data_IF_043180625187
#
_entry.id   IF_043180625187
#
_cell.length_a   1.000
_cell.length_b   1.000
_cell.length_c   1.000
_cell.angle_alpha   90.00
_cell.angle_beta   90.00
_cell.angle_gamma   90.00
#
_symmetry.space_group_name_H-M   'P 1'
#
loop_
_entity.id
_entity.type
_entity.pdbx_description
1 polymer ?
#
# COMPACT_ATOMS: atom_id res chain seq x y z
N UNK A 1 22.60 -6.28 6.00
CA UNK A 1 20.28 -6.66 5.29
C UNK A 1 20.77 -5.71 4.73
N UNK A 2 20.54 -5.63 3.44
CA UNK A 2 20.15 -4.65 2.50
C UNK A 2 19.22 -3.75 2.48
N UNK A 3 18.85 -2.47 2.86
CA UNK A 3 18.18 -1.71 3.40
C UNK A 3 17.18 -1.76 2.34
N UNK A 4 17.24 -1.81 1.53
CA UNK A 4 15.85 -1.49 0.31
C UNK A 4 14.48 -2.85 0.30
N UNK A 5 15.62 -4.09 1.42
CA UNK A 5 14.49 -5.30 1.87
C UNK A 5 13.83 -4.96 3.04
N UNK A 6 14.46 -4.00 3.71
CA UNK A 6 13.39 -3.66 4.83
C UNK A 6 12.62 -2.14 4.62
N UNK A 7 12.81 -1.64 3.62
CA UNK A 7 11.45 -0.95 3.01
C UNK A 7 10.58 -1.20 2.87
N UNK A 8 10.76 -2.45 1.94
CA UNK A 8 9.85 -3.57 0.79
C UNK A 8 9.03 -4.19 2.24
N UNK A 9 9.51 -4.79 3.00
CA UNK A 9 8.36 -5.84 4.14
C UNK A 9 7.67 -4.06 5.66
N UNK A 10 8.49 -3.25 5.19
CA UNK A 10 7.49 -2.12 5.81
C UNK A 10 6.28 -1.61 5.11
N UNK A 11 6.24 -1.70 3.27
CA UNK A 11 5.43 -1.36 2.95
C UNK A 11 4.34 -2.63 3.00
N UNK A 12 5.12 -3.66 2.93
CA UNK A 12 3.84 -4.69 2.92
C UNK A 12 3.10 -4.80 4.65
N UNK A 13 3.65 -3.89 5.45
CA UNK A 13 2.80 -4.07 6.38
C UNK A 13 1.72 -2.93 6.67
N UNK A 14 1.96 -1.65 5.57
CA UNK A 14 0.87 -0.97 5.63
C UNK A 14 -0.10 -1.38 4.78
N UNK A 15 0.11 -2.60 4.21
CA UNK A 15 -1.48 -2.83 3.29
C UNK A 15 -2.15 -3.61 4.57
N UNK A 16 -1.04 -4.81 4.99
CA UNK A 16 -1.32 -5.43 6.04
C UNK A 16 -2.66 -4.66 7.43
N UNK A 17 -2.42 -3.88 8.16
CA UNK A 17 -2.77 -3.35 9.05
C UNK A 17 -3.75 -2.29 9.00
N UNK A 18 -4.02 -2.43 7.62
CA UNK A 18 -5.44 -1.70 7.35
C UNK A 18 -6.79 -2.17 7.85
N UNK A 19 -6.84 -3.53 7.93
CA UNK A 19 -7.73 -4.63 8.06
C UNK A 19 -7.84 -5.48 8.98
N UNK A 20 -7.77 -4.53 10.26
CA UNK A 20 -7.92 -5.23 11.46
C UNK A 20 -9.58 -5.56 12.01
N UNK A 21 -10.08 -6.52 12.05
CA UNK A 21 -11.48 -6.87 12.66
C UNK A 21 -12.46 -5.73 13.22
N UNK A 22 -13.33 -5.34 12.77
CA UNK A 22 -14.03 -4.83 13.73
C UNK A 22 -15.95 -6.05 12.74
N UNK A 23 -16.25 -5.89 13.52
CA UNK A 23 -17.78 -7.18 13.30
C UNK A 23 -18.25 -6.33 12.08
N UNK A 24 -19.02 -7.27 10.98
CA UNK A 24 -20.11 -7.02 9.79
C UNK A 24 -20.96 -5.77 10.84
N UNK A 25 -21.06 -4.41 10.71
CA UNK A 25 -21.38 -3.63 10.54
C UNK A 25 -21.74 -3.13 8.73
N UNK A 26 -22.77 -2.79 8.81
CA UNK A 26 -23.47 -2.65 7.62
C UNK A 26 -22.64 -1.80 6.47
N UNK A 27 -22.41 -2.37 5.15
CA UNK A 27 -21.50 -2.54 4.17
C UNK A 27 -21.71 -0.86 3.93
N UNK A 28 -20.96 0.20 4.17
CA UNK A 28 -21.48 1.56 3.93
C UNK A 28 -20.99 1.72 2.68
N UNK A 29 -20.69 2.88 2.05
CA UNK A 29 -20.42 3.46 0.75
C UNK A 29 -19.13 2.99 0.51
N UNK A 30 -18.15 3.13 -0.66
CA UNK A 30 -16.75 2.48 -0.63
C UNK A 30 -15.82 3.85 -0.57
N UNK A 31 -14.83 4.13 -0.31
CA UNK A 31 -14.42 5.51 -0.46
C UNK A 31 -12.50 4.52 -0.62
N UNK A 32 -11.64 5.62 -0.62
CA UNK A 32 -10.45 5.55 -0.96
C UNK A 32 -9.50 5.81 0.69
N UNK A 33 -8.63 5.07 1.00
CA UNK A 33 -7.30 5.08 1.73
C UNK A 33 -6.41 5.06 0.97
N UNK A 34 -5.42 6.46 0.86
CA UNK A 34 -4.02 6.47 -0.08
C UNK A 34 -3.12 6.83 1.44
N UNK A 35 -2.04 5.83 1.30
CA UNK A 35 -1.08 6.64 1.96
C UNK A 35 0.10 6.69 1.18
N UNK A 36 0.77 7.52 1.18
CA UNK A 36 2.59 8.32 0.94
C UNK A 36 3.26 7.94 1.77
N UNK A 37 4.31 7.56 1.12
CA UNK A 37 5.75 8.01 2.10
C UNK A 37 6.74 7.89 1.07
N UNK A 38 7.79 9.22 1.23
CA UNK A 38 8.95 9.18 0.76
C UNK A 38 9.97 9.29 1.00
N UNK A 39 11.13 8.55 0.42
CA UNK A 39 12.34 8.09 0.51
C UNK A 39 13.32 8.84 -0.09
N UNK A 40 14.13 9.49 0.79
CA UNK A 40 15.03 10.34 0.05
C UNK A 40 16.62 9.26 -0.03
N UNK A 41 17.23 8.83 -1.65
CA UNK A 41 18.23 7.76 -2.00
C UNK A 41 19.51 9.43 -2.31
N UNK A 42 20.30 8.77 -1.87
CA UNK A 42 21.35 9.47 -2.76
C UNK A 42 21.60 10.03 -4.20
N UNK A 43 20.65 10.97 -5.08
CA UNK A 43 21.09 11.09 -6.45
C UNK A 43 19.79 10.70 -6.63
N UNK A 44 18.17 10.23 -5.49
CA UNK A 44 17.15 10.30 -6.33
C UNK A 44 16.00 10.26 -5.16
N UNK A 45 14.96 10.70 -5.22
CA UNK A 45 13.68 10.51 -4.66
C UNK A 45 12.89 9.43 -5.23
N UNK A 46 12.09 8.45 -3.96
CA UNK A 46 11.86 7.76 -4.30
C UNK A 46 9.65 7.22 -3.64
N UNK A 47 9.25 7.78 -3.85
CA UNK A 47 7.85 8.01 -3.56
C UNK A 47 6.88 6.51 -3.84
N UNK A 48 6.94 5.75 -2.18
CA UNK A 48 6.14 4.55 -2.07
C UNK A 48 4.60 5.00 -2.33
N UNK A 49 3.22 4.83 -2.92
CA UNK A 49 1.92 4.56 -3.05
C UNK A 49 1.42 3.39 -2.45
N UNK A 50 0.31 3.90 -1.22
CA UNK A 50 -0.45 2.92 -1.40
C UNK A 50 -1.89 3.38 -1.18
N UNK A 51 -2.65 2.43 -2.35
CA UNK A 51 -4.64 2.94 -2.47
C UNK A 51 -4.99 1.92 -1.95
N UNK A 52 -6.36 1.82 -1.25
CA UNK A 52 -7.00 0.77 -0.87
C UNK A 52 -9.15 1.20 -1.25
N UNK A 53 -9.28 0.02 -1.52
CA UNK A 53 -10.76 0.73 -1.31
C UNK A 53 -11.02 0.16 -0.28
N UNK A 54 -11.78 0.83 0.99
CA UNK A 54 -12.98 0.46 1.99
C UNK A 54 -14.14 0.71 2.00
N UNK A 55 -14.62 0.44 3.17
CA UNK A 55 -16.48 0.61 3.63
C UNK A 55 -16.10 1.90 4.22
N UNK A 56 -16.94 2.91 4.33
CA UNK A 56 -16.99 4.38 4.68
C UNK A 56 -17.65 3.97 6.23
N UNK A 57 -17.00 4.59 7.26
CA UNK A 57 -17.26 4.57 8.49
C UNK A 57 -16.00 4.20 9.47
N UNK A 58 -15.71 4.35 10.74
CA UNK A 58 -14.35 3.81 11.62
C UNK A 58 -13.04 3.29 10.72
N UNK A 59 -13.19 2.33 9.76
CA UNK A 59 -12.04 2.19 8.93
C UNK A 59 -11.19 3.67 8.39
N UNK A 60 -11.01 4.55 8.60
CA UNK A 60 -10.71 5.60 7.84
C UNK A 60 -9.77 6.28 9.48
N UNK A 61 -9.74 6.00 10.63
CA UNK A 61 -9.04 7.08 11.52
C UNK A 61 -7.77 6.16 11.53
N UNK A 62 -6.61 6.60 11.19
CA UNK A 62 -5.55 6.03 11.00
C UNK A 62 -5.50 5.18 12.94
N UNK A 63 -5.22 3.99 13.06
CA UNK A 63 -5.31 3.13 14.13
C UNK A 63 -3.70 4.00 14.40
N UNK A 64 -4.01 3.00 15.66
CA UNK A 64 -2.68 4.11 16.40
C UNK A 64 -1.62 2.87 15.54
N UNK A 65 -1.51 1.93 15.36
CA UNK A 65 -0.15 1.34 15.02
C UNK A 65 -0.17 1.81 13.09
N UNK A 66 -0.65 2.61 12.01
CA UNK A 66 -0.25 2.94 11.36
C UNK A 66 0.70 4.25 11.59
N UNK A 67 -0.01 4.74 12.68
CA UNK A 67 0.92 6.44 12.95
C UNK A 67 1.90 5.58 13.80
N UNK A 68 2.33 5.15 14.70
CA UNK A 68 3.28 4.19 15.10
C UNK A 68 4.43 3.66 14.05
N UNK A 69 4.15 3.15 13.10
CA UNK A 69 4.82 2.53 12.11
C UNK A 69 5.37 4.17 11.58
N UNK A 70 4.55 5.21 10.56
CA UNK A 70 4.77 6.20 10.47
C UNK A 70 5.85 7.02 11.06
N UNK A 71 5.96 6.81 12.29
CA UNK A 71 6.52 7.36 13.53
C UNK A 71 7.95 6.66 13.37
N UNK A 72 7.84 5.55 13.31
CA UNK A 72 8.89 4.42 13.24
C UNK A 72 9.81 4.92 11.99
N UNK A 73 9.02 4.82 10.94
CA UNK A 73 10.04 5.50 9.81
C UNK A 73 10.43 6.44 9.89
N UNK A 74 10.26 7.55 10.03
CA UNK A 74 10.61 8.68 10.22
C UNK A 74 11.51 8.80 11.25
N UNK A 75 11.57 8.29 12.62
CA UNK A 75 12.72 8.12 13.61
C UNK A 75 13.69 7.84 12.91
N UNK A 76 13.65 6.32 12.09
CA UNK A 76 15.24 5.87 11.61
C UNK A 76 15.68 6.66 11.15
N UNK A 77 14.96 7.76 10.21
CA UNK A 77 15.56 8.67 8.94
C UNK A 77 15.58 7.73 7.75
N UNK A 78 14.63 6.85 7.21
CA UNK A 78 14.43 6.38 5.77
C UNK A 78 13.39 6.89 5.60
N UNK A 79 11.90 7.35 6.12
CA UNK A 79 11.28 8.05 5.72
C UNK A 79 11.18 9.71 6.10
N UNK A 80 11.39 10.81 4.84
CA UNK A 80 11.50 11.87 4.80
C UNK A 80 10.20 12.78 5.02
N UNK A 81 8.89 11.80 4.48
CA UNK A 81 7.38 12.32 4.79
C UNK A 81 6.71 11.41 4.80
N UNK A 82 5.42 11.54 5.84
CA UNK A 82 4.25 10.29 5.33
C UNK A 82 2.97 11.29 5.11
N UNK A 83 1.92 10.68 4.61
CA UNK A 83 0.82 10.75 4.21
C UNK A 83 0.09 10.11 4.41
N UNK A 84 -1.13 9.98 5.07
CA UNK A 84 -2.78 9.03 4.86
C UNK A 84 -3.63 10.05 4.67
N UNK A 85 -4.53 10.03 3.49
CA UNK A 85 -5.91 10.29 3.58
C UNK A 85 -6.92 9.49 3.31
N UNK A 86 -8.10 9.67 3.87
CA UNK A 86 -9.12 9.22 3.15
C UNK A 86 -10.18 10.19 2.70
N UNK A 87 -10.27 9.53 1.19
CA UNK A 87 -11.09 10.55 0.19
C UNK A 87 -12.36 9.66 -0.62
N UNK A 88 -13.59 10.10 -1.10
CA UNK A 88 -14.36 9.79 -1.50
C UNK A 88 -13.71 9.53 -3.03
N UNK A 89 -13.15 9.98 -3.52
CA UNK A 89 -12.08 9.75 -5.16
C UNK A 89 -10.64 9.79 -5.15
N UNK A 90 -9.61 8.89 -5.63
CA UNK A 90 -8.50 8.96 -5.85
C UNK A 90 -8.28 9.22 -7.31
N UNK A 91 -6.78 9.88 -8.07
CA UNK A 91 -6.44 10.08 -9.22
C UNK A 91 -6.54 9.14 -10.15
N UNK A 92 -7.46 9.48 -11.50
CA UNK A 92 -7.56 8.49 -12.46
C UNK A 92 -6.47 7.04 -12.64
N UNK A 93 -5.31 7.83 -12.46
CA UNK A 93 -4.05 6.68 -12.57
C UNK A 93 -4.07 5.63 -11.64
N UNK A 94 -4.77 5.97 -10.31
CA UNK A 94 -4.64 4.70 -9.08
C UNK A 94 -5.84 4.06 -9.40
N UNK A 95 -7.26 5.04 -10.09
CA UNK A 95 -8.24 3.93 -10.45
C UNK A 95 -8.54 3.13 -11.48
N UNK A 96 -7.35 3.66 -12.61
CA UNK A 96 -6.74 2.30 -13.23
C UNK A 96 -6.05 1.32 -13.28
N UNK A 97 -5.03 1.57 -11.98
CA UNK A 97 -3.78 0.30 -12.00
C UNK A 97 -5.15 -0.66 -10.38
N UNK A 98 -6.05 0.16 -9.90
CA UNK A 98 -7.28 -0.76 -9.38
C UNK A 98 -8.11 -1.64 -10.16
N UNK A 99 -8.43 -1.37 -11.56
CA UNK A 99 -8.98 -1.75 -12.28
C UNK A 99 -7.72 -2.96 -12.97
N UNK A 100 -6.82 -3.49 -12.88
CA UNK A 100 -5.69 -3.75 -13.42
C UNK A 100 -5.35 -3.52 -14.61
N UNK A 101 -5.42 -2.28 -14.98
CA UNK A 101 -4.96 -1.80 -16.43
C UNK A 101 -3.51 -1.57 -16.10
N UNK A 102 -2.50 -1.46 -17.21
CA UNK A 102 -1.14 -1.58 -17.53
C UNK A 102 -0.87 -0.20 -16.72
N UNK A 103 0.63 0.21 -16.38
CA UNK A 103 1.01 1.69 -16.25
C UNK A 103 2.14 1.46 -16.88
N UNK A 104 2.61 2.85 -16.42
CA UNK A 104 4.48 2.74 -16.78
C UNK A 104 5.15 2.28 -16.00
N UNK A 105 4.95 1.96 -14.94
CA UNK A 105 5.83 1.03 -13.76
C UNK A 105 4.83 -0.08 -13.09
N UNK A 106 5.55 -0.66 -12.54
CA UNK A 106 5.27 -2.37 -12.37
C UNK A 106 4.35 -1.92 -10.70
N UNK A 107 3.19 -2.30 -10.72
CA UNK A 107 2.44 -2.07 -9.14
C UNK A 107 1.76 -3.52 -8.79
N UNK A 108 1.83 -3.41 -7.54
CA UNK A 108 1.13 -4.59 -6.58
C UNK A 108 -0.26 -4.32 -6.74
N UNK A 109 -1.21 -5.63 -7.43
CA UNK A 109 -2.35 -5.30 -6.97
C UNK A 109 -3.06 -5.87 -6.46
N UNK A 110 -4.27 -5.91 -5.48
CA UNK A 110 -4.44 -6.50 -4.43
C UNK A 110 -5.87 -6.64 -4.57
N UNK A 111 -6.24 -7.98 -4.44
CA UNK A 111 -7.59 -8.33 -4.66
C UNK A 111 -8.02 -9.12 -2.94
N UNK A 112 -9.35 -8.41 -2.79
CA UNK A 112 -10.09 -9.41 -0.81
C UNK A 112 -10.62 -10.60 -1.42
N UNK A 113 -10.19 -11.52 -0.67
CA UNK A 113 -10.78 -12.99 -1.18
C UNK A 113 -12.52 -13.42 -0.95
N UNK A 114 -12.90 -12.24 0.02
CA UNK A 114 -14.17 -12.69 0.15
C UNK A 114 -15.32 -11.45 -0.07
N UNK A 115 -14.30 -9.96 -0.46
CA UNK A 115 -14.61 -8.90 -0.59
C UNK A 115 -14.53 -8.19 -1.77
N UNK A 116 -15.63 -7.38 -2.28
CA UNK A 116 -15.24 -6.48 -3.83
C UNK A 116 -13.96 -5.86 -3.88
N UNK A 117 -13.23 -5.79 -2.33
CA UNK A 117 -12.05 -4.30 -2.36
C UNK A 117 -11.03 -4.61 -2.79
N UNK A 118 -10.47 -3.35 -3.36
CA UNK A 118 -9.16 -3.82 -4.27
C UNK A 118 -8.22 -2.68 -3.85
N UNK A 119 -6.84 -2.94 -3.71
CA UNK A 119 -5.89 -2.24 -3.37
C UNK A 119 -4.77 -2.05 -4.35
N UNK A 120 -4.07 -1.20 -4.03
CA UNK A 120 -2.94 -1.09 -5.11
C UNK A 120 -1.45 -0.53 -4.64
N UNK A 121 -0.49 -0.81 -4.79
CA UNK A 121 0.73 -0.62 -3.97
C UNK A 121 2.02 -0.32 -5.18
N UNK A 122 2.88 0.86 -5.19
CA UNK A 122 3.32 1.27 -6.49
C UNK A 122 4.56 2.03 -5.93
N UNK A 123 5.78 2.46 -5.98
CA UNK A 123 6.89 3.07 -6.54
C UNK A 123 7.41 4.03 -7.93
N UNK A 124 7.50 5.07 -7.35
CA UNK A 124 7.47 6.02 -8.28
C UNK A 124 9.10 6.63 -7.82
N UNK A 125 9.89 6.64 -9.07
CA UNK A 125 11.31 6.99 -8.85
C UNK A 125 11.99 5.77 -9.23
N UNK A 126 11.45 4.68 -9.61
CA UNK A 126 12.31 3.56 -9.69
C UNK A 126 12.13 3.80 -11.33
N UNK A 127 13.13 2.63 -11.75
CA UNK A 127 13.24 2.11 -12.94
C UNK A 127 12.43 1.23 -13.60
N UNK A 128 12.11 0.53 -14.77
CA UNK A 128 11.41 -0.53 -15.05
C UNK A 128 11.30 -1.64 -14.42
N UNK A 129 13.24 -2.19 -14.07
CA UNK A 129 13.63 -3.13 -13.63
C UNK A 129 13.83 -3.42 -12.01
N UNK A 130 13.42 -2.02 -11.73
CA UNK A 130 13.42 -2.12 -10.00
C UNK A 130 12.20 -2.21 -9.52
N UNK A 131 11.13 -1.29 -10.48
CA UNK A 131 9.66 -1.48 -10.12
C UNK A 131 9.49 -3.09 -9.95
N UNK A 132 9.35 -3.70 -11.18
CA UNK A 132 9.52 -5.33 -11.60
C UNK A 132 10.00 -6.02 -10.39
N UNK A 133 11.31 -6.38 -9.66
CA UNK A 133 11.90 -6.53 -8.95
C UNK A 133 11.30 -6.79 -7.53
N UNK A 134 11.14 -5.33 -7.06
CA UNK A 134 10.14 -4.57 -6.04
C UNK A 134 8.51 -5.64 -5.89
N UNK A 135 7.82 -5.28 -7.16
CA UNK A 135 6.67 -5.92 -6.82
C UNK A 135 6.78 -6.98 -7.28
N UNK A 136 7.66 -8.37 -7.57
CA UNK A 136 7.18 -9.65 -7.46
C UNK A 136 8.28 -10.00 -5.87
N UNK A 137 8.97 -9.14 -5.13
CA UNK A 137 8.81 -9.69 -3.84
C UNK A 137 8.08 -9.22 -2.63
N UNK A 138 7.55 -8.31 -2.91
CA UNK A 138 6.21 -7.41 -2.33
C UNK A 138 4.99 -9.17 -2.42
N UNK A 139 5.04 -9.11 -3.87
CA UNK A 139 3.99 -10.21 -4.04
C UNK A 139 3.99 -11.18 -3.25
N UNK A 140 5.66 -12.16 -3.18
CA UNK A 140 6.23 -13.21 -2.43
C UNK A 140 5.67 -13.66 -1.46
N UNK A 141 6.37 -11.77 -0.63
CA UNK A 141 6.10 -11.94 1.07
C UNK A 141 4.45 -11.92 1.13
N UNK A 142 3.84 -11.23 0.77
CA UNK A 142 2.50 -11.19 0.74
C UNK A 142 1.94 -12.73 0.96
N UNK A 143 1.63 -13.35 0.00
CA UNK A 143 1.06 -14.20 -0.46
C UNK A 143 1.59 -15.64 0.37
N UNK A 144 2.49 -15.37 1.11
CA UNK A 144 3.38 -16.08 1.74
C UNK A 144 2.55 -15.74 3.04
N UNK A 145 1.79 -15.20 3.56
CA UNK A 145 1.16 -15.13 4.94
C UNK A 145 -0.37 -15.64 4.91
N UNK A 146 -0.47 -16.83 5.30
CA UNK A 146 -1.55 -17.70 5.05
C UNK A 146 -3.16 -16.59 5.77
N UNK A 147 -2.81 -15.93 6.93
CA UNK A 147 -3.55 -15.03 7.33
C UNK A 147 -4.26 -13.98 6.70
N UNK A 148 -3.55 -13.53 5.78
CA UNK A 148 -4.12 -12.41 4.50
C UNK A 148 -5.39 -12.65 4.17
N UNK A 149 -6.30 -12.14 4.40
CA UNK A 149 -7.57 -11.86 3.70
C UNK A 149 -7.29 -11.16 2.03
N UNK A 150 -6.11 -10.71 1.62
CA UNK A 150 -5.98 -10.60 0.00
C UNK A 150 -5.27 -11.30 -0.83
N UNK A 151 -5.09 -11.94 -1.77
CA UNK A 151 -4.42 -12.26 -3.26
C UNK A 151 -3.49 -11.04 -3.63
N UNK A 152 -2.03 -11.18 -3.36
CA UNK A 152 -1.17 -9.85 -4.47
C UNK A 152 -0.89 -10.66 -5.17
N UNK A 153 -0.91 -10.05 -6.87
CA UNK A 153 -0.65 -9.86 -8.02
C UNK A 153 0.84 -8.77 -8.27
N UNK A 154 1.60 -9.04 -9.34
CA UNK A 154 2.03 -8.36 -9.82
C UNK A 154 1.70 -7.98 -11.57
N UNK A 155 1.51 -6.52 -11.53
CA UNK A 155 1.19 -6.01 -12.93
C UNK A 155 2.32 -5.58 -13.50
#
# INVERSE_FOLDING_TARGET
MNKLIVLILVIAGLVYFGYKNKPEEEKGKIIYGEARVSFNFPGREIEGVAVGQRYEGNDCDLNNSTNDFLKACIQDKVCVQTKFECKESVDQKYLHMLNKSDASTHYVHLTAKNEPLKGVVLFWGLTMDESKAVCKKVVTDFNSDKRSKFIAKCI
#
